data_IF_414160316437
#
_entry.id   IF_414160316437
#
_cell.length_a   1.000
_cell.length_b   1.000
_cell.length_c   1.000
_cell.angle_alpha   90.00
_cell.angle_beta   90.00
_cell.angle_gamma   90.00
#
_symmetry.space_group_name_H-M   'P 1'
#
loop_
_entity.id
_entity.type
_entity.pdbx_description
1 polymer ?
#
# COMPACT_ATOMS: atom_id res chain seq x y z
N UNK A 1 3.43 -5.99 -30.55
CA UNK A 1 3.80 -4.31 -30.63
C UNK A 1 2.92 -3.41 -29.37
N UNK A 2 2.21 -3.58 -28.20
CA UNK A 2 2.11 -3.36 -27.47
C UNK A 2 3.09 -3.24 -25.99
N UNK A 3 4.24 -4.63 -26.14
CA UNK A 3 4.73 -4.99 -25.38
C UNK A 3 6.49 -4.27 -25.68
N UNK A 4 6.28 -3.67 -26.49
CA UNK A 4 7.39 -2.67 -26.95
C UNK A 4 7.71 -1.85 -26.82
N UNK A 5 6.43 -1.19 -27.18
CA UNK A 5 5.81 0.34 -26.39
C UNK A 5 5.62 0.45 -24.73
N UNK A 6 5.68 -0.73 -24.14
CA UNK A 6 5.06 -0.16 -22.36
C UNK A 6 6.72 -0.75 -22.14
N UNK A 7 7.70 -1.88 -22.47
CA UNK A 7 8.65 -1.66 -22.30
C UNK A 7 10.28 -0.12 -22.66
N UNK A 8 9.14 0.20 -23.73
CA UNK A 8 10.41 1.71 -24.14
C UNK A 8 9.73 3.11 -23.26
N UNK A 9 8.69 2.89 -22.26
CA UNK A 9 8.48 3.91 -21.87
C UNK A 9 9.72 4.59 -20.59
N UNK A 10 9.54 5.85 -21.13
CA UNK A 10 11.05 7.04 -20.36
C UNK A 10 11.28 6.50 -18.99
N UNK A 11 10.39 6.20 -17.91
CA UNK A 11 9.94 6.09 -16.71
C UNK A 11 8.47 5.18 -16.34
N UNK A 12 8.48 4.47 -15.35
CA UNK A 12 7.51 3.55 -14.75
C UNK A 12 7.27 4.01 -13.32
N UNK A 13 6.96 5.17 -13.41
CA UNK A 13 7.01 5.99 -12.28
C UNK A 13 5.48 6.50 -12.09
N UNK A 14 5.46 5.98 -10.61
CA UNK A 14 3.34 6.02 -10.13
C UNK A 14 3.74 6.51 -8.94
N UNK A 15 3.03 7.87 -9.16
CA UNK A 15 2.79 8.46 -7.56
C UNK A 15 1.60 8.85 -7.48
N UNK A 16 0.89 7.89 -6.21
CA UNK A 16 -0.58 8.22 -5.71
C UNK A 16 -0.99 7.38 -4.51
N UNK A 17 -2.65 7.83 -4.27
CA UNK A 17 -2.95 7.64 -2.77
C UNK A 17 -3.70 6.34 -3.02
N UNK A 18 -3.50 5.53 -2.32
CA UNK A 18 -4.35 4.13 -2.54
C UNK A 18 -5.38 3.99 -1.10
N UNK A 19 -6.56 3.91 -1.19
CA UNK A 19 -7.34 3.69 -0.01
C UNK A 19 -7.38 2.60 0.59
N UNK A 20 -8.33 1.96 1.83
CA UNK A 20 -8.33 0.97 2.32
C UNK A 20 -8.65 -0.01 1.42
N UNK A 21 -9.72 0.38 0.43
CA UNK A 21 -10.08 -0.60 -0.48
C UNK A 21 -9.16 -1.60 -1.81
N UNK A 22 -7.77 -0.41 -1.66
CA UNK A 22 -7.35 -0.86 -2.12
C UNK A 22 -7.39 0.23 -3.56
N UNK A 23 -8.39 1.06 -3.84
CA UNK A 23 -8.61 1.49 -5.27
C UNK A 23 -7.72 3.61 -4.95
N UNK A 24 -7.34 3.77 -6.28
CA UNK A 24 -6.99 5.02 -6.48
C UNK A 24 -7.61 5.90 -5.47
N UNK A 25 -6.93 7.25 -5.12
CA UNK A 25 -8.01 8.25 -4.41
C UNK A 25 -7.37 9.42 -4.88
N UNK A 26 -7.99 10.39 -5.82
CA UNK A 26 -7.85 11.86 -6.51
C UNK A 26 -6.83 10.92 -7.61
N UNK A 27 -5.98 11.99 -8.20
CA UNK A 27 -5.68 12.08 -9.44
C UNK A 27 -4.16 11.54 -9.37
N UNK A 28 -3.43 9.80 -9.79
CA UNK A 28 -2.16 9.47 -9.61
C UNK A 28 -1.11 10.36 -10.60
N UNK A 29 0.07 10.97 -10.18
CA UNK A 29 0.94 11.25 -11.25
C UNK A 29 1.98 10.29 -11.93
N UNK A 30 2.24 9.98 -13.11
CA UNK A 30 2.40 9.28 -13.88
C UNK A 30 3.57 9.95 -14.77
N UNK A 31 5.01 9.42 -14.37
CA UNK A 31 5.97 9.91 -15.14
C UNK A 31 6.47 11.06 -15.37
N UNK A 32 5.20 11.85 -14.70
CA UNK A 32 5.37 13.90 -14.92
C UNK A 32 5.87 14.30 -12.86
N UNK A 33 6.85 15.50 -12.78
CA UNK A 33 7.37 15.77 -11.89
C UNK A 33 6.65 16.51 -11.09
N UNK A 34 6.12 16.25 -9.85
CA UNK A 34 5.06 17.13 -9.39
C UNK A 34 4.80 16.58 -7.59
N UNK A 35 3.86 16.97 -7.17
CA UNK A 35 3.30 16.55 -5.76
C UNK A 35 2.05 16.07 -5.63
N UNK A 36 1.34 14.94 -5.66
CA UNK A 36 0.30 13.95 -5.57
C UNK A 36 -0.64 15.03 -4.06
N UNK A 37 -1.75 15.17 -4.25
CA UNK A 37 -2.47 15.95 -3.18
C UNK A 37 -3.96 15.16 -2.82
N UNK A 38 -4.22 14.69 -1.70
CA UNK A 38 -6.19 14.02 -1.93
C UNK A 38 -6.19 14.25 -0.20
N UNK A 39 -7.64 13.86 0.34
CA UNK A 39 -8.20 14.18 1.41
C UNK A 39 -8.91 12.80 1.48
N UNK A 40 -8.56 12.09 2.96
CA UNK A 40 -8.56 10.99 3.59
C UNK A 40 -9.95 11.36 4.30
N UNK A 41 -10.64 9.47 4.53
CA UNK A 41 -11.24 9.78 5.67
C UNK A 41 -11.08 8.42 6.38
N UNK A 42 -10.38 8.59 7.55
CA UNK A 42 -10.34 7.33 8.34
C UNK A 42 -11.41 6.41 8.31
N UNK A 43 -12.76 6.82 8.53
CA UNK A 43 -13.62 5.68 9.22
C UNK A 43 -13.91 5.06 8.52
N UNK A 44 -13.45 5.18 6.54
CA UNK A 44 -13.20 4.24 6.04
C UNK A 44 -12.42 2.84 6.13
N UNK A 45 -11.67 3.30 6.98
CA UNK A 45 -10.47 2.09 7.42
C UNK A 45 -11.64 1.01 8.27
N UNK A 46 -12.88 1.18 8.58
CA UNK A 46 -13.54 0.36 9.58
C UNK A 46 -14.01 -1.11 9.15
N UNK A 47 -14.85 -0.12 7.65
CA UNK A 47 -15.53 -1.74 6.80
C UNK A 47 -14.69 -2.34 6.48
N UNK A 48 -13.72 -2.39 5.67
CA UNK A 48 -12.33 -3.18 5.23
C UNK A 48 -12.07 -4.35 5.94
N UNK A 49 -11.67 -3.93 7.21
CA UNK A 49 -11.17 -4.45 8.75
C UNK A 49 -11.83 -5.48 9.21
N UNK A 50 -13.55 -5.00 9.05
CA UNK A 50 -14.27 -5.88 9.50
C UNK A 50 -14.90 -7.19 8.53
N UNK A 51 -14.17 -7.02 7.45
CA UNK A 51 -14.67 -7.82 5.97
C UNK A 51 -13.43 -8.52 6.47
N UNK A 52 -12.11 -7.92 6.58
CA UNK A 52 -10.88 -8.96 6.33
C UNK A 52 -10.05 -9.05 7.82
N UNK A 53 -10.70 -9.24 8.56
CA UNK A 53 -9.60 -9.19 10.27
C UNK A 53 -8.40 -10.19 10.02
N UNK A 54 -7.23 -9.85 9.58
CA UNK A 54 -6.44 -10.35 8.95
C UNK A 54 -5.70 -10.76 10.13
N UNK A 55 -5.05 -9.39 10.97
CA UNK A 55 -4.18 -9.54 12.22
C UNK A 55 -5.21 -10.10 13.66
N UNK A 56 -6.60 -10.52 13.57
CA UNK A 56 -7.52 -11.09 14.55
C UNK A 56 -7.93 -12.80 14.13
N UNK A 57 -9.02 -12.89 13.59
CA UNK A 57 -9.11 -14.32 13.49
C UNK A 57 -9.06 -15.03 12.69
N UNK A 58 -8.20 -14.59 11.08
CA UNK A 58 -7.74 -14.94 10.15
C UNK A 58 -6.52 -15.48 10.57
N UNK A 59 -5.80 -15.34 11.72
CA UNK A 59 -4.91 -15.84 12.20
C UNK A 59 -4.64 -16.97 12.69
N UNK A 60 -4.21 -18.07 12.46
CA UNK A 60 -4.05 -19.76 13.09
C UNK A 60 -2.45 -19.66 14.25
N UNK A 61 -3.02 -19.04 15.48
CA UNK A 61 -1.91 -18.63 16.35
C UNK A 61 -1.40 -19.85 16.73
N UNK A 62 -1.53 -21.27 16.41
CA UNK A 62 -1.22 -22.34 16.78
C UNK A 62 -0.75 -23.00 15.35
N UNK A 63 -0.64 -22.38 14.49
CA UNK A 63 0.42 -22.65 13.27
C UNK A 63 1.36 -21.37 13.51
N UNK A 64 1.58 -20.13 13.33
CA UNK A 64 2.53 -19.31 12.71
C UNK A 64 2.34 -18.28 14.32
N UNK A 65 3.44 -17.82 14.72
CA UNK A 65 3.51 -17.02 15.30
C UNK A 65 5.00 -15.84 14.97
N UNK A 66 4.36 -14.61 14.62
CA UNK A 66 6.08 -13.79 14.67
C UNK A 66 5.86 -13.03 15.23
N UNK A 67 7.15 -12.70 16.11
CA UNK A 67 8.05 -11.84 16.99
C UNK A 67 8.86 -10.96 16.95
N UNK A 68 8.22 -9.80 16.49
CA UNK A 68 9.14 -8.55 16.23
C UNK A 68 10.35 -8.40 17.37
N UNK A 69 11.13 -8.00 17.45
CA UNK A 69 12.31 -6.75 18.31
C UNK A 69 12.14 -5.81 18.00
N UNK A 70 11.87 -4.96 18.57
CA UNK A 70 11.77 -3.43 19.05
C UNK A 70 12.72 -2.60 19.43
N UNK A 71 13.81 -3.48 20.32
CA UNK A 71 14.66 -2.38 20.65
C UNK A 71 15.88 -2.09 19.57
N UNK A 72 15.91 -0.70 19.92
CA UNK A 72 17.07 -0.22 19.01
C UNK A 72 18.59 -0.68 19.32
N UNK A 73 18.95 -1.39 18.43
CA UNK A 73 20.05 -1.47 18.13
C UNK A 73 20.75 -0.82 17.77
N UNK A 74 22.52 -0.56 18.05
CA UNK A 74 23.50 0.03 17.75
C UNK A 74 24.16 -0.60 16.63
N UNK A 75 24.18 0.09 15.72
CA UNK A 75 25.37 -1.24 14.26
C UNK A 75 27.11 -0.73 15.18
N UNK A 76 27.09 -2.31 14.47
CA UNK A 76 28.62 -2.44 15.17
C UNK A 76 29.92 -1.59 14.22
#
# INVERSE_FOLDING_TARGET
>A
PEAREMLARRNSAFSGILGPDGRVIGEPLIDDEGIVYADIDLSRCIQPRQMHDIVGHYNRFDVFDLRVNRRPLQAA
#
